data_IF_110791035524
#
_entry.id   IF_110791035524
#
_cell.length_a   1.000
_cell.length_b   1.000
_cell.length_c   1.000
_cell.angle_alpha   90.00
_cell.angle_beta   90.00
_cell.angle_gamma   90.00
#
_symmetry.space_group_name_H-M   'P 1'
#
loop_
_entity.id
_entity.type
_entity.pdbx_description
1 polymer ?
#
# COMPACT_ATOMS: atom_id res chain seq x y z
N UNK A 1 0.87 37.26 36.52
CA UNK A 1 -0.01 37.28 35.77
C UNK A 1 -0.34 36.27 35.03
N UNK A 2 -1.57 35.70 34.70
CA UNK A 2 -1.83 34.34 33.99
C UNK A 2 -2.35 34.73 33.01
N UNK A 3 -2.02 34.75 31.95
CA UNK A 3 -2.80 34.78 30.20
C UNK A 3 -3.42 33.31 30.06
N UNK A 4 -4.87 33.24 29.84
CA UNK A 4 -5.78 31.79 29.42
C UNK A 4 -5.47 31.72 28.02
N UNK A 5 -5.72 30.97 27.42
CA UNK A 5 -5.76 30.22 26.31
C UNK A 5 -6.78 30.82 25.43
N UNK A 6 -6.77 31.01 24.16
CA UNK A 6 -7.79 31.04 22.94
C UNK A 6 -9.12 30.20 22.99
N UNK A 7 -9.73 30.64 22.56
CA UNK A 7 -10.96 29.80 22.02
C UNK A 7 -11.03 28.86 20.87
N UNK A 8 -11.60 27.91 21.03
CA UNK A 8 -12.31 26.94 20.16
C UNK A 8 -12.02 27.30 18.90
N UNK A 9 -11.62 26.25 17.99
CA UNK A 9 -11.80 26.15 16.42
C UNK A 9 -13.29 25.40 16.47
N UNK A 10 -14.33 25.26 15.62
CA UNK A 10 -15.71 24.81 15.18
C UNK A 10 -15.41 23.60 14.71
N UNK A 11 -15.48 22.53 14.72
CA UNK A 11 -15.58 20.95 14.02
C UNK A 11 -16.95 20.96 13.14
N UNK A 12 -16.66 21.25 11.90
CA UNK A 12 -17.20 21.39 10.89
C UNK A 12 -18.10 19.82 10.70
N UNK A 13 -19.52 19.81 11.46
CA UNK A 13 -20.81 18.55 11.01
C UNK A 13 -20.62 18.89 9.61
N UNK A 14 -20.13 17.79 8.57
CA UNK A 14 -20.94 17.63 7.19
C UNK A 14 -22.05 16.45 7.59
N UNK A 15 -23.34 17.43 7.33
CA UNK A 15 -24.72 16.83 7.05
C UNK A 15 -24.94 16.43 6.19
N UNK A 16 -25.29 15.00 6.22
CA UNK A 16 -25.82 14.18 5.04
C UNK A 16 -26.89 14.45 4.81
N UNK A 17 -27.70 15.03 3.98
CA UNK A 17 -28.57 15.30 3.35
C UNK A 17 -29.52 14.16 2.86
N UNK A 18 -30.52 13.88 3.97
CA UNK A 18 -31.38 12.90 2.84
C UNK A 18 -32.47 13.45 1.92
N UNK A 19 -31.94 13.29 0.54
CA UNK A 19 -33.23 13.44 -0.20
C UNK A 19 -34.78 12.78 -0.42
N UNK A 20 -35.34 13.92 0.36
CA UNK A 20 -36.60 12.40 0.37
C UNK A 20 -37.36 12.79 -1.10
N UNK A 21 -37.88 12.29 -2.19
CA UNK A 21 -38.30 12.29 -3.38
C UNK A 21 -39.62 12.01 -3.50
N UNK A 22 -40.52 13.03 -3.00
CA UNK A 22 -42.14 13.18 -2.71
C UNK A 22 -42.28 12.45 -4.36
N UNK A 23 -42.97 11.31 -4.82
CA UNK A 23 -43.52 10.79 -6.03
C UNK A 23 -45.26 11.59 -6.07
N UNK A 24 -45.59 12.25 -6.99
CA UNK A 24 -47.34 12.59 -6.93
C UNK A 24 -47.71 10.99 -7.41
N UNK A 25 -48.73 11.09 -6.28
CA UNK A 25 -49.71 9.53 -6.70
C UNK A 25 -50.97 10.27 -7.71
N UNK A 26 -50.79 9.65 -9.46
CA UNK A 26 -52.00 10.00 -9.93
C UNK A 26 -52.60 8.76 -9.66
N UNK A 27 -53.56 8.83 -9.37
CA UNK A 27 -55.40 7.96 -9.23
C UNK A 27 -55.51 7.35 -10.72
N UNK A 28 -54.77 6.33 -11.15
CA UNK A 28 -55.48 6.38 -12.40
C UNK A 28 -57.02 4.79 -12.26
N UNK A 29 -57.73 5.01 -12.61
CA UNK A 29 -58.56 3.85 -12.61
C UNK A 29 -58.61 2.47 -13.19
N UNK A 30 -58.63 1.69 -12.84
CA UNK A 30 -58.18 -0.13 -13.50
C UNK A 30 -58.75 -0.17 -14.22
N UNK A 31 -57.98 -0.68 -15.60
CA UNK A 31 -58.34 -1.07 -16.78
C UNK A 31 -59.24 -2.23 -16.72
N UNK A 32 -59.88 -2.55 -17.71
CA UNK A 32 -60.67 -3.86 -17.87
C UNK A 32 -59.70 -5.24 -17.60
N UNK A 33 -59.99 -6.44 -16.87
CA UNK A 33 -59.25 -7.48 -17.09
C UNK A 33 -59.88 -8.48 -18.16
N UNK A 34 -59.02 -8.05 -19.27
CA UNK A 34 -58.94 -9.66 -20.26
C UNK A 34 -58.47 -10.67 -20.09
N UNK A 35 -58.97 -11.14 -19.06
CA UNK A 35 -58.31 -13.26 -18.96
C UNK A 35 -57.32 -13.14 -19.77
N UNK A 36 -56.13 -12.95 -20.06
CA UNK A 36 -55.77 -13.87 -20.68
C UNK A 36 -55.28 -15.79 -20.00
N UNK A 37 -55.39 -16.24 -21.20
CA UNK A 37 -55.41 -17.91 -20.65
C UNK A 37 -54.32 -18.18 -20.89
N UNK A 38 -53.34 -17.27 -20.55
CA UNK A 38 -51.66 -18.05 -20.69
C UNK A 38 -51.45 -18.66 -19.54
N UNK A 39 -50.80 -19.89 -19.55
CA UNK A 39 -50.65 -20.82 -18.36
C UNK A 39 -49.50 -19.72 -17.52
N UNK A 40 -49.65 -19.68 -16.40
CA UNK A 40 -48.64 -19.00 -15.33
C UNK A 40 -47.09 -18.81 -15.34
N UNK A 41 -46.21 -18.20 -16.38
CA UNK A 41 -44.56 -18.60 -16.32
C UNK A 41 -44.63 -19.66 -14.50
N UNK A 42 -43.92 -20.33 -15.11
CA UNK A 42 -43.45 -21.43 -13.53
C UNK A 42 -42.33 -20.36 -12.87
N UNK A 43 -43.11 -20.04 -11.82
CA UNK A 43 -42.38 -19.11 -10.56
C UNK A 43 -40.67 -20.40 -10.21
N UNK A 44 -39.72 -20.26 -11.34
CA UNK A 44 -38.70 -20.53 -11.65
C UNK A 44 -38.05 -20.30 -9.82
N UNK A 45 -38.23 -21.25 -9.12
CA UNK A 45 -37.22 -20.39 -7.62
C UNK A 45 -35.63 -20.27 -7.80
N UNK A 46 -35.25 -19.45 -7.42
CA UNK A 46 -33.85 -19.15 -7.53
C UNK A 46 -33.05 -20.66 -7.18
N UNK A 47 -31.60 -20.79 -7.61
CA UNK A 47 -31.26 -21.48 -7.11
C UNK A 47 -30.71 -21.48 -5.71
N UNK A 48 -30.22 -22.76 -4.95
CA UNK A 48 -29.47 -21.62 -3.00
C UNK A 48 -28.40 -21.10 -3.68
N UNK A 49 -27.99 -20.28 -3.31
CA UNK A 49 -26.19 -19.59 -2.99
C UNK A 49 -25.27 -21.02 -2.90
N UNK A 50 -25.58 -21.83 -2.27
CA UNK A 50 -24.76 -22.86 -1.93
C UNK A 50 -24.76 -23.91 -3.28
N UNK A 51 -25.44 -23.93 -4.37
CA UNK A 51 -25.37 -24.65 -5.36
C UNK A 51 -24.39 -23.69 -6.52
N UNK A 52 -25.41 -22.52 -6.41
CA UNK A 52 -24.37 -21.52 -7.30
C UNK A 52 -23.24 -21.07 -6.93
N UNK A 53 -22.41 -21.08 -6.22
CA UNK A 53 -21.08 -20.49 -5.21
C UNK A 53 -20.41 -22.11 -5.99
N UNK A 54 -20.89 -23.77 -6.26
CA UNK A 54 -20.50 -24.55 -6.63
C UNK A 54 -20.32 -24.74 -7.81
N UNK A 55 -21.15 -24.23 -8.81
CA UNK A 55 -21.54 -23.92 -10.13
C UNK A 55 -20.35 -23.04 -10.43
N UNK A 56 -19.66 -22.04 -10.05
CA UNK A 56 -19.32 -21.11 -9.94
C UNK A 56 -17.22 -21.18 -9.66
N UNK A 57 -17.52 -22.48 -8.86
CA UNK A 57 -15.80 -23.16 -8.32
C UNK A 57 -14.61 -22.76 -9.36
N UNK A 58 -14.68 -23.09 -10.45
CA UNK A 58 -13.58 -23.16 -11.70
C UNK A 58 -13.44 -21.67 -11.74
N UNK A 59 -14.18 -20.40 -11.25
CA UNK A 59 -13.21 -19.22 -11.09
C UNK A 59 -11.77 -18.89 -10.55
N UNK A 60 -11.75 -20.22 -9.50
CA UNK A 60 -10.83 -20.13 -8.82
C UNK A 60 -10.46 -19.30 -7.30
N UNK A 61 -11.10 -17.92 -6.98
CA UNK A 61 -11.51 -17.15 -5.84
C UNK A 61 -11.58 -18.32 -4.77
N UNK A 62 -11.33 -18.14 -3.30
CA UNK A 62 -11.55 -18.67 -2.31
C UNK A 62 -13.28 -18.58 -2.02
N UNK A 63 -13.43 -19.57 -1.74
CA UNK A 63 -15.30 -20.03 -1.59
C UNK A 63 -16.06 -18.77 -0.68
N UNK A 64 -15.45 -18.46 0.18
CA UNK A 64 -16.35 -16.98 0.70
C UNK A 64 -16.53 -15.79 -0.50
N UNK A 65 -15.74 -15.64 -1.13
CA UNK A 65 -15.95 -14.69 -2.36
C UNK A 65 -16.68 -15.15 -3.79
N UNK A 66 -16.84 -16.58 -3.86
CA UNK A 66 -17.69 -17.38 -4.68
C UNK A 66 -19.10 -17.49 -4.08
N UNK A 67 -19.22 -17.20 -2.26
CA UNK A 67 -20.67 -17.07 -1.88
C UNK A 67 -21.12 -15.86 -2.31
N UNK A 68 -20.61 -14.98 -1.87
CA UNK A 68 -20.87 -13.22 -1.98
C UNK A 68 -21.28 -13.27 -3.17
N UNK A 69 -20.42 -13.35 -4.26
CA UNK A 69 -20.43 -13.62 -6.10
C UNK A 69 -22.52 -13.81 -5.88
N UNK A 70 -22.23 -15.09 -5.64
CA UNK A 70 -23.63 -16.07 -5.62
C UNK A 70 -24.86 -15.13 -5.14
N UNK A 71 -24.37 -14.80 -3.47
CA UNK A 71 -25.66 -14.17 -2.83
C UNK A 71 -25.90 -12.62 -3.50
N UNK A 72 -25.29 -11.74 -4.57
CA UNK A 72 -25.06 -10.59 -5.46
C UNK A 72 -26.46 -10.96 -6.36
N UNK A 73 -26.14 -12.08 -7.22
CA UNK A 73 -26.81 -12.52 -8.40
C UNK A 73 -28.27 -13.38 -7.63
N UNK A 74 -28.20 -14.06 -6.74
CA UNK A 74 -29.85 -14.16 -6.38
C UNK A 74 -30.69 -12.90 -6.19
N UNK A 75 -29.84 -11.89 -5.27
CA UNK A 75 -30.55 -10.70 -4.97
C UNK A 75 -30.89 -9.93 -5.94
N UNK A 76 -30.54 -10.31 -7.19
CA UNK A 76 -30.90 -9.15 -8.48
C UNK A 76 -31.18 -10.03 -9.75
N UNK A 77 -32.57 -9.08 -10.33
CA UNK A 77 -32.80 -10.29 -11.86
C UNK A 77 -33.25 -11.91 -11.79
N UNK A 78 -33.35 -12.15 -12.98
CA UNK A 78 -33.93 -13.36 -13.16
C UNK A 78 -33.30 -14.78 -12.85
N UNK A 79 -33.89 -15.61 -12.22
CA UNK A 79 -33.51 -16.72 -11.33
C UNK A 79 -32.89 -18.06 -12.35
N UNK A 80 -33.63 -17.61 -13.24
CA UNK A 80 -32.54 -18.14 -14.62
C UNK A 80 -31.20 -17.95 -15.32
N UNK A 81 -31.17 -16.89 -15.08
CA UNK A 81 -29.71 -15.91 -15.42
C UNK A 81 -28.69 -15.91 -13.88
N UNK A 82 -29.16 -16.30 -12.95
CA UNK A 82 -28.38 -16.24 -11.86
C UNK A 82 -26.69 -17.09 -11.81
N UNK A 83 -26.47 -18.10 -12.51
CA UNK A 83 -25.23 -18.54 -12.83
C UNK A 83 -24.54 -17.53 -13.43
N UNK A 84 -24.96 -17.17 -14.43
CA UNK A 84 -24.33 -16.16 -15.63
C UNK A 84 -23.52 -14.75 -14.72
N UNK A 85 -24.74 -14.32 -14.12
CA UNK A 85 -24.30 -13.16 -13.23
C UNK A 85 -23.72 -13.51 -12.01
N UNK A 86 -23.59 -14.27 -11.64
CA UNK A 86 -23.01 -15.01 -10.28
C UNK A 86 -21.15 -15.37 -10.80
N UNK A 87 -20.95 -15.75 -12.03
CA UNK A 87 -19.78 -15.97 -12.83
C UNK A 87 -19.35 -14.87 -13.17
N UNK A 88 -19.92 -13.78 -13.69
CA UNK A 88 -19.73 -12.15 -14.20
C UNK A 88 -19.17 -12.01 -12.88
N UNK A 89 -19.92 -11.75 -12.08
CA UNK A 89 -19.65 -11.09 -10.78
C UNK A 89 -17.98 -11.33 -10.43
N UNK A 90 -17.83 -12.79 -9.99
CA UNK A 90 -17.19 -13.29 -9.49
C UNK A 90 -15.94 -13.53 -10.48
N UNK A 91 -15.93 -13.41 -11.93
CA UNK A 91 -14.84 -12.89 -12.84
C UNK A 91 -14.31 -11.73 -12.63
N UNK A 92 -14.87 -10.52 -12.31
CA UNK A 92 -14.74 -9.22 -12.07
C UNK A 92 -13.96 -9.38 -10.56
N UNK A 93 -14.76 -9.50 -9.82
CA UNK A 93 -13.16 -9.82 -8.20
C UNK A 93 -12.34 -10.30 -8.72
N UNK A 94 -11.83 -11.73 -9.45
CA UNK A 94 -10.91 -12.36 -9.73
C UNK A 94 -9.81 -11.38 -10.28
N UNK A 95 -10.07 -10.47 -11.74
CA UNK A 95 -9.82 -9.46 -12.20
C UNK A 95 -9.05 -8.39 -11.31
N UNK A 96 -9.75 -8.22 -9.75
CA UNK A 96 -9.43 -6.99 -9.16
C UNK A 96 -8.45 -7.98 -8.37
N UNK A 97 -8.05 -8.91 -8.07
CA UNK A 97 -7.14 -9.59 -7.08
C UNK A 97 -5.38 -9.33 -8.02
N UNK A 98 -4.42 -9.33 -7.05
CA UNK A 98 -3.11 -9.69 -8.01
C UNK A 98 -3.46 -10.39 -9.00
N UNK A 99 -2.91 -10.12 -10.17
CA UNK A 99 -2.65 -11.26 -11.01
C UNK A 99 -1.21 -10.91 -11.82
N UNK A 100 -0.63 -11.65 -12.05
CA UNK A 100 0.71 -12.12 -12.83
C UNK A 100 0.36 -10.82 -14.30
N UNK A 101 1.68 -9.83 -14.38
CA UNK A 101 1.96 -9.25 -15.36
C UNK A 101 2.88 -9.18 -16.20
N UNK A 102 3.27 -8.96 -17.50
CA UNK A 102 4.28 -8.96 -17.89
C UNK A 102 4.74 -7.87 -17.88
N UNK A 103 6.03 -7.47 -17.23
CA UNK A 103 7.16 -6.08 -17.40
C UNK A 103 7.99 -6.20 -18.18
N UNK A 104 7.00 -5.13 -19.75
CA UNK A 104 7.71 -4.29 -20.55
C UNK A 104 8.04 -2.81 -20.24
N UNK A 105 8.29 -2.68 -19.46
CA UNK A 105 8.84 -1.18 -18.92
C UNK A 105 10.14 -0.68 -19.29
N UNK A 106 11.13 -1.55 -19.23
CA UNK A 106 12.44 -1.44 -19.21
C UNK A 106 13.29 -0.96 -18.06
N UNK A 107 11.75 -0.84 -16.54
CA UNK A 107 12.22 -0.94 -15.07
C UNK A 107 11.97 -1.74 -14.51
N UNK A 108 13.60 -2.46 -13.77
CA UNK A 108 13.41 -3.72 -13.35
C UNK A 108 12.91 -4.09 -11.94
N UNK A 109 13.13 -2.75 -11.02
CA UNK A 109 12.65 -2.74 -9.86
C UNK A 109 11.27 -1.97 -10.16
N UNK A 110 10.02 -2.07 -10.25
CA UNK A 110 9.07 -1.22 -10.99
C UNK A 110 7.88 -1.05 -10.11
N UNK A 111 7.79 -0.17 -9.06
CA UNK A 111 6.97 0.27 -7.84
C UNK A 111 5.47 -0.56 -8.17
N UNK A 112 5.04 -0.32 -9.57
CA UNK A 112 3.59 -0.60 -9.15
C UNK A 112 3.53 -1.88 -10.10
N UNK A 113 4.20 -2.75 -9.62
CA UNK A 113 4.43 -4.29 -10.51
C UNK A 113 5.01 -4.97 -9.25
N UNK A 114 5.08 -4.61 -8.12
CA UNK A 114 5.59 -5.17 -6.81
C UNK A 114 7.77 -5.50 -6.84
N UNK A 115 7.79 -4.73 -7.71
CA UNK A 115 9.44 -4.40 -7.43
C UNK A 115 10.16 -5.75 -8.17
N UNK A 116 11.11 -6.79 -7.46
CA UNK A 116 11.60 -7.81 -7.97
C UNK A 116 10.50 -8.95 -7.97
N UNK A 117 10.62 -9.74 -8.94
CA UNK A 117 9.96 -10.90 -9.10
C UNK A 117 10.35 -11.64 -8.20
N UNK A 118 9.94 -12.52 -6.96
CA UNK A 118 10.51 -13.60 -5.82
C UNK A 118 10.34 -15.10 -6.83
N UNK A 119 11.79 -15.47 -7.28
CA UNK A 119 11.46 -16.68 -8.11
C UNK A 119 11.84 -17.67 -7.51
N UNK A 120 12.80 -17.44 -6.35
CA UNK A 120 12.93 -18.77 -5.36
C UNK A 120 12.16 -18.70 -3.93
N UNK A 121 11.15 -18.89 -3.71
CA UNK A 121 10.44 -19.01 -2.58
C UNK A 121 10.61 -20.63 -2.43
N UNK A 122 11.59 -20.65 -1.45
CA UNK A 122 11.63 -22.07 -1.25
C UNK A 122 10.59 -23.14 -0.71
N UNK A 123 9.97 -24.09 -1.38
CA UNK A 123 9.03 -25.03 -1.45
C UNK A 123 9.30 -24.80 0.51
N UNK A 124 8.21 -24.03 0.94
CA UNK A 124 8.65 -24.26 2.70
C UNK A 124 7.05 -24.55 2.38
N UNK A 125 6.56 -25.71 2.77
CA UNK A 125 5.36 -26.72 3.34
C UNK A 125 4.86 -24.89 4.43
N UNK A 126 3.79 -24.40 4.18
CA UNK A 126 3.23 -23.10 4.56
C UNK A 126 2.09 -23.53 6.06
N UNK A 127 2.47 -24.93 5.83
CA UNK A 127 1.65 -25.81 7.10
C UNK A 127 2.43 -25.69 8.42
N UNK A 128 3.91 -25.65 8.29
CA UNK A 128 4.74 -26.05 9.36
C UNK A 128 5.06 -25.00 9.97
N UNK A 129 5.10 -24.81 11.46
CA UNK A 129 5.58 -24.03 12.27
C UNK A 129 7.44 -23.87 12.05
N UNK A 130 7.75 -22.52 12.27
CA UNK A 130 9.05 -21.73 12.35
C UNK A 130 9.84 -21.99 13.46
N UNK A 131 10.86 -21.61 13.55
CA UNK A 131 11.76 -21.00 15.13
C UNK A 131 12.11 -19.69 14.65
N UNK A 132 10.75 -19.18 14.24
CA UNK A 132 11.47 -17.76 13.92
C UNK A 132 12.04 -16.78 15.18
N UNK A 133 11.86 -17.07 16.67
CA UNK A 133 11.86 -16.69 17.71
C UNK A 133 12.15 -17.76 18.74
N UNK A 134 12.34 -19.00 18.28
CA UNK A 134 12.61 -20.07 19.59
C UNK A 134 14.24 -20.50 19.13
N UNK A 135 15.05 -20.69 20.32
CA UNK A 135 16.57 -20.57 20.14
C UNK A 135 16.33 -22.53 20.31
N UNK A 136 16.77 -23.37 19.61
CA UNK A 136 16.96 -24.54 19.60
C UNK A 136 17.59 -25.20 20.01
N UNK A 137 18.61 -24.13 20.83
CA UNK A 137 19.96 -25.06 22.01
C UNK A 137 19.54 -24.66 23.20
N UNK A 138 18.57 -23.69 23.49
CA UNK A 138 18.54 -23.51 25.16
C UNK A 138 16.63 -24.01 25.20
N UNK A 139 16.06 -23.92 23.75
CA UNK A 139 14.17 -23.87 24.31
C UNK A 139 13.73 -22.36 24.65
N UNK A 140 14.44 -21.06 24.57
CA UNK A 140 13.71 -20.19 25.27
C UNK A 140 13.25 -19.48 23.86
N UNK A 141 12.72 -18.27 24.15
CA UNK A 141 12.53 -17.04 23.32
C UNK A 141 13.84 -16.35 22.45
N UNK A 142 14.08 -16.37 21.32
CA UNK A 142 15.04 -16.22 20.79
C UNK A 142 14.30 -14.62 20.33
N UNK A 143 15.28 -13.87 19.30
CA UNK A 143 15.16 -12.57 18.65
C UNK A 143 14.66 -13.40 17.10
N UNK A 144 13.59 -12.00 17.01
CA UNK A 144 13.45 -12.01 15.25
C UNK A 144 14.63 -10.81 14.75
N UNK A 145 15.45 -10.41 15.12
CA UNK A 145 16.04 -9.82 15.00
C UNK A 145 18.01 -10.27 14.91
N UNK A 146 17.78 -11.39 14.86
CA UNK A 146 18.81 -12.55 14.81
C UNK A 146 19.59 -12.91 13.85
N UNK A 147 18.53 -13.49 13.04
CA UNK A 147 19.07 -14.34 12.02
C UNK A 147 19.80 -13.64 10.73
N UNK A 148 18.37 -13.05 10.40
CA UNK A 148 18.56 -12.19 8.79
C UNK A 148 19.32 -11.48 8.73
N UNK A 149 19.64 -10.50 10.01
CA UNK A 149 20.32 -9.51 10.22
C UNK A 149 21.79 -9.64 10.42
N UNK A 150 21.73 -11.01 11.06
CA UNK A 150 23.48 -12.22 10.92
C UNK A 150 23.68 -11.95 9.46
N UNK A 151 22.81 -12.78 9.13
CA UNK A 151 23.38 -13.16 7.49
C UNK A 151 23.57 -11.47 6.46
N UNK A 152 22.81 -10.56 6.55
CA UNK A 152 22.86 -9.16 5.94
C UNK A 152 24.15 -8.25 6.44
N UNK A 153 24.48 -8.32 7.64
CA UNK A 153 25.94 -7.95 8.11
C UNK A 153 27.04 -8.33 7.52
N UNK A 154 26.93 -9.90 7.73
CA UNK A 154 27.93 -10.66 6.89
C UNK A 154 28.11 -10.04 5.32
N UNK A 155 26.81 -10.37 4.43
CA UNK A 155 26.83 -10.18 3.03
C UNK A 155 27.43 -8.69 2.93
N UNK A 156 27.05 -7.56 3.71
CA UNK A 156 27.59 -6.05 3.81
C UNK A 156 29.18 -5.80 4.09
N UNK A 157 29.41 -6.56 5.08
CA UNK A 157 31.20 -6.59 5.69
C UNK A 157 30.92 -5.40 7.11
N UNK A 158 29.21 -5.42 7.67
CA UNK A 158 29.30 -4.20 8.75
C UNK A 158 29.57 -5.56 9.91
N UNK A 159 29.36 -5.01 11.37
CA UNK A 159 29.56 -5.10 12.47
C UNK A 159 28.06 -5.80 12.71
N UNK A 160 27.34 -5.20 12.48
CA UNK A 160 25.69 -5.55 13.24
C UNK A 160 25.10 -4.88 11.78
N UNK A 161 23.38 -5.10 11.60
CA UNK A 161 22.11 -4.86 11.12
C UNK A 161 21.22 -5.18 11.66
N UNK A 162 20.38 -4.26 11.17
CA UNK A 162 18.71 -4.39 11.73
C UNK A 162 17.43 -4.10 10.07
N UNK A 163 17.23 -5.47 9.80
CA UNK A 163 15.90 -5.63 9.05
C UNK A 163 14.44 -4.54 9.17
N UNK A 164 14.17 -4.30 8.91
CA UNK A 164 12.60 -2.98 8.88
C UNK A 164 11.90 -3.55 7.73
N UNK A 165 10.59 -2.94 7.21
CA UNK A 165 9.80 -2.94 6.53
C UNK A 165 10.14 -2.90 5.17
N UNK A 166 10.32 -1.76 5.37
CA UNK A 166 10.50 -0.66 4.01
C UNK A 166 11.97 0.10 4.16
N UNK A 167 12.16 1.04 3.22
CA UNK A 167 13.27 2.03 3.06
C UNK A 167 13.08 3.27 4.10
N UNK A 168 11.47 3.92 3.74
CA UNK A 168 11.15 4.95 4.78
C UNK A 168 11.66 4.48 5.70
N UNK A 169 11.03 3.39 6.84
CA UNK A 169 11.53 3.16 7.81
C UNK A 169 12.91 3.00 8.12
N UNK A 170 13.99 2.55 7.47
CA UNK A 170 15.01 2.85 7.78
C UNK A 170 15.40 3.90 7.78
N UNK A 171 14.90 4.81 7.05
CA UNK A 171 15.99 6.25 6.57
C UNK A 171 15.27 7.16 7.77
N UNK A 172 14.43 6.87 8.48
CA UNK A 172 13.62 7.33 9.53
C UNK A 172 13.78 7.12 10.52
N UNK A 173 14.17 5.88 10.91
CA UNK A 173 15.26 4.83 12.24
C UNK A 173 16.49 5.82 12.52
N UNK A 174 17.05 5.43 11.16
CA UNK A 174 18.82 6.00 11.27
C UNK A 174 18.65 7.39 12.23
N UNK A 175 17.76 8.15 11.00
CA UNK A 175 17.88 9.97 11.59
C UNK A 175 17.53 9.91 12.31
N UNK A 176 16.64 9.15 12.98
CA UNK A 176 16.31 9.43 14.37
C UNK A 176 17.35 8.86 15.71
N UNK A 177 17.87 8.42 15.08
CA UNK A 177 18.61 7.51 16.01
C UNK A 177 20.39 7.81 16.07
N UNK A 178 20.83 8.81 15.41
CA UNK A 178 22.01 9.08 14.61
C UNK A 178 21.96 10.68 14.71
N UNK A 179 20.94 11.39 14.78
CA UNK A 179 21.09 12.81 14.23
C UNK A 179 20.02 13.90 15.02
N UNK A 180 18.98 13.14 15.88
CA UNK A 180 18.11 14.10 16.33
C UNK A 180 18.76 14.95 17.01
N UNK A 181 17.85 16.17 17.13
CA UNK A 181 18.41 17.43 17.37
C UNK A 181 19.80 18.25 16.70
N UNK A 182 20.18 17.17 15.79
CA UNK A 182 21.45 17.59 15.00
C UNK A 182 21.61 17.83 13.13
N UNK A 183 22.27 18.35 12.97
CA UNK A 183 22.29 18.34 11.29
C UNK A 183 22.70 17.44 10.47
N UNK A 184 21.53 17.14 9.49
CA UNK A 184 22.13 15.81 8.59
C UNK A 184 22.33 17.39 7.29
N UNK A 185 23.89 16.61 6.65
CA UNK A 185 23.55 17.60 5.59
C UNK A 185 23.34 16.23 4.27
N UNK A 186 22.50 17.07 3.08
CA UNK A 186 22.37 16.89 1.89
C UNK A 186 22.29 17.26 0.67
N UNK A 187 22.57 16.47 -0.19
CA UNK A 187 22.86 17.52 -1.83
C UNK A 187 21.40 18.59 -2.44
N UNK A 188 21.29 19.30 -2.20
CA UNK A 188 20.08 19.69 -3.07
C UNK A 188 19.74 19.11 -4.01
N UNK A 189 20.28 18.69 -5.09
CA UNK A 189 20.22 17.81 -5.85
C UNK A 189 19.82 16.79 -5.44
N UNK A 190 19.61 16.23 -4.35
CA UNK A 190 19.12 14.75 -4.06
C UNK A 190 18.06 15.08 -3.09
N UNK A 191 17.49 15.90 -2.84
CA UNK A 191 15.78 16.36 -2.40
C UNK A 191 14.66 15.97 -3.04
N UNK A 192 15.01 14.46 -3.24
CA UNK A 192 13.94 13.90 -3.89
C UNK A 192 12.45 13.96 -3.22
N UNK A 193 11.31 13.69 -4.18
CA UNK A 193 10.17 13.20 -4.12
C UNK A 193 10.12 11.89 -4.50
N UNK A 194 9.65 10.78 -3.94
CA UNK A 194 9.81 9.03 -4.45
C UNK A 194 7.82 8.86 -4.46
N UNK A 195 7.83 8.13 -5.16
CA UNK A 195 6.53 7.74 -5.78
C UNK A 195 6.15 7.58 -3.80
N UNK A 196 4.16 7.74 -4.00
CA UNK A 196 3.19 8.20 -2.69
C UNK A 196 3.97 9.37 -2.20
N UNK A 197 4.34 10.70 -2.53
CA UNK A 197 4.47 11.35 -2.10
C UNK A 197 5.68 11.45 -0.59
N UNK A 198 6.80 10.51 -0.84
CA UNK A 198 7.52 9.76 0.11
C UNK A 198 8.82 11.40 -0.37
N UNK A 199 8.77 12.51 0.75
CA UNK A 199 10.02 13.38 0.19
C UNK A 199 10.93 13.27 1.27
N UNK A 200 12.03 13.46 1.14
CA UNK A 200 13.33 13.32 2.06
C UNK A 200 13.49 14.46 3.04
N UNK A 201 12.93 15.78 2.50
CA UNK A 201 12.75 16.83 3.69
C UNK A 201 11.98 16.84 4.94
N UNK A 202 10.53 16.48 4.61
CA UNK A 202 9.54 15.62 5.58
C UNK A 202 10.18 14.49 6.16
N UNK A 203 10.61 13.64 6.00
CA UNK A 203 11.19 12.79 6.78
C UNK A 203 12.46 12.66 7.49
N UNK A 204 13.17 13.98 6.92
CA UNK A 204 13.94 14.43 8.09
C UNK A 204 13.40 15.56 9.01
N UNK A 205 12.57 16.22 8.81
CA UNK A 205 11.41 16.97 9.88
C UNK A 205 10.64 16.26 10.79
N UNK A 206 10.00 14.82 10.35
CA UNK A 206 9.61 13.81 11.47
C UNK A 206 10.53 13.56 12.27
N UNK A 207 11.82 12.86 11.87
CA UNK A 207 13.24 11.86 12.46
C UNK A 207 13.49 13.11 13.67
N UNK A 208 13.14 14.02 13.44
CA UNK A 208 13.30 15.17 14.83
C UNK A 208 15.00 16.01 13.97
N UNK A 209 15.75 15.42 13.13
CA UNK A 209 17.04 15.92 12.43
C UNK A 209 16.42 17.68 11.60
N UNK A 210 18.00 18.12 12.14
CA UNK A 210 18.01 19.46 11.15
C UNK A 210 18.48 19.13 9.62
N UNK A 211 17.37 19.69 8.46
CA UNK A 211 18.38 19.90 7.29
C UNK A 211 19.27 20.96 6.70
N UNK A 212 20.21 20.01 6.39
CA UNK A 212 21.33 21.23 6.55
C UNK A 212 21.33 21.13 4.88
N UNK A 213 21.20 21.94 3.72
CA UNK A 213 21.35 21.72 2.14
C UNK A 213 22.39 22.26 1.73
N UNK A 214 23.07 21.96 0.99
CA UNK A 214 24.14 22.46 0.44
C UNK A 214 24.14 22.12 -0.94
N UNK A 215 25.03 22.95 -1.66
CA UNK A 215 25.20 22.77 -3.34
C UNK A 215 24.23 23.66 -3.71
N UNK A 216 23.47 23.32 -5.44
CA UNK A 216 22.88 23.24 -5.78
C UNK A 216 21.71 21.95 -6.46
N UNK A 217 20.60 22.68 -7.25
CA UNK A 217 19.93 21.65 -7.82
C UNK A 217 20.91 20.43 -8.57
N UNK A 218 21.90 21.20 -9.41
CA UNK A 218 22.78 20.38 -10.61
C UNK A 218 24.02 20.53 -10.43
N UNK A 219 24.86 20.81 -9.13
CA UNK A 219 26.10 20.84 -9.08
C UNK A 219 25.65 20.76 -7.36
N UNK A 220 26.43 19.68 -7.38
CA UNK A 220 27.57 20.26 -5.48
C UNK A 220 28.36 19.21 -5.64
N UNK A 221 29.61 20.21 -4.69
CA UNK A 221 31.15 20.03 -4.86
C UNK A 221 31.19 19.45 -3.29
N UNK A 222 32.37 18.57 -3.04
CA UNK A 222 32.74 18.04 -1.72
C UNK A 222 33.13 19.34 -0.48
N UNK A 223 33.83 20.42 -1.40
CA UNK A 223 33.82 21.45 -0.59
C UNK A 223 32.38 22.46 -0.12
N UNK A 224 31.35 22.05 -0.81
CA UNK A 224 30.08 22.52 -0.26
C UNK A 224 29.49 21.66 1.00
N UNK A 225 29.65 20.43 1.11
CA UNK A 225 29.92 19.72 2.15
C UNK A 225 30.74 20.16 3.74
N UNK A 226 32.01 20.05 2.89
CA UNK A 226 33.23 20.58 4.24
C UNK A 226 32.64 21.74 4.68
N UNK A 227 32.52 22.87 4.02
CA UNK A 227 32.19 23.86 4.55
C UNK A 227 30.51 24.17 5.71
N UNK A 228 30.06 23.04 5.35
CA UNK A 228 28.63 22.79 6.16
C UNK A 228 28.64 22.38 7.45
N UNK A 229 29.87 21.24 7.33
CA UNK A 229 30.35 20.13 8.37
C UNK A 229 30.75 21.60 9.60
N UNK A 230 32.00 22.07 8.77
CA UNK A 230 32.94 22.72 10.12
C UNK A 230 31.76 24.03 10.56
N UNK A 231 30.95 24.43 10.06
CA UNK A 231 30.19 25.59 10.13
C UNK A 231 29.44 25.24 11.20
N UNK A 232 28.67 23.67 11.64
CA UNK A 232 27.53 23.29 12.19
C UNK A 232 27.48 21.99 12.77
N UNK A 233 26.53 21.88 13.76
CA UNK A 233 26.86 20.92 14.83
C UNK A 233 25.82 19.69 13.61
N UNK A 234 26.64 19.12 12.75
CA UNK A 234 26.20 18.47 11.85
C UNK A 234 26.65 16.67 12.14
N UNK A 235 25.81 16.45 12.96
CA UNK A 235 25.85 14.13 12.71
C UNK A 235 26.43 13.51 11.74
N UNK A 236 25.56 13.90 10.49
CA UNK A 236 25.24 12.97 9.83
C UNK A 236 25.65 13.57 8.09
N UNK A 237 26.28 13.15 7.10
CA UNK A 237 25.79 13.24 5.81
C UNK A 237 25.29 12.13 5.01
N UNK A 238 23.70 12.40 4.56
CA UNK A 238 23.03 11.80 3.59
C UNK A 238 23.54 12.00 2.34
N UNK A 239 23.38 10.71 1.41
CA UNK A 239 23.43 10.64 0.47
C UNK A 239 22.31 9.91 -0.19
N UNK A 240 21.63 10.93 -1.38
CA UNK A 240 19.98 10.15 -1.51
C UNK A 240 20.46 9.37 -2.99
N UNK A 241 19.97 8.45 -3.70
CA UNK A 241 19.77 7.73 -5.00
C UNK A 241 18.77 8.34 -6.04
N UNK A 242 19.13 9.06 -7.02
CA UNK A 242 17.90 9.65 -7.76
C UNK A 242 17.53 8.54 -8.84
N UNK A 243 16.56 7.84 -8.25
CA UNK A 243 15.68 6.38 -8.83
C UNK A 243 15.11 6.51 -10.23
N UNK A 244 14.23 7.93 -9.58
CA UNK A 244 12.87 7.98 -10.94
C UNK A 244 13.35 9.23 -11.52
N UNK A 245 14.50 10.10 -11.91
CA UNK A 245 14.67 11.14 -12.62
C UNK A 245 16.31 11.20 -12.83
N UNK A 246 16.49 11.63 -13.97
CA UNK A 246 18.29 12.16 -14.35
C UNK A 246 18.24 13.66 -14.16
N UNK A 247 19.28 14.16 -13.87
CA UNK A 247 19.88 15.75 -14.10
C UNK A 247 20.96 16.06 -15.36
N UNK A 248 20.67 16.30 -16.79
CA UNK A 248 21.67 16.19 -17.22
C UNK A 248 22.27 17.80 -17.58
N UNK A 249 23.11 17.91 -18.87
CA UNK A 249 23.78 19.62 -18.73
C UNK A 249 24.63 19.47 -18.14
N UNK A 250 25.10 20.59 -17.44
CA UNK A 250 26.13 21.35 -16.76
C UNK A 250 25.51 20.47 -15.13
N UNK A 251 26.45 19.25 -14.97
CA UNK A 251 25.92 18.42 -13.74
C UNK A 251 27.45 18.56 -13.14
N UNK A 252 26.98 18.67 -11.70
CA UNK A 252 28.34 17.86 -10.67
C UNK A 252 27.70 17.27 -9.60
N UNK A 253 28.35 16.17 -9.18
CA UNK A 253 27.73 15.54 -7.77
C UNK A 253 29.14 14.88 -6.93
N UNK A 254 28.91 15.00 -5.85
CA UNK A 254 30.14 14.10 -4.93
C UNK A 254 29.52 12.80 -4.55
N UNK A 255 30.17 11.73 -5.17
CA UNK A 255 29.95 10.22 -4.92
C UNK A 255 30.20 9.34 -3.97
#
# INVERSE_FOLDING_TARGET
>A
MLRGPPPGGHAALVGAQRLSRSYPRHIMAPPEETHSDAPPASEQRPPSVDSLARAISDVGLPHPLLVDAARAAVATGDPAEAEQRARAIAGEQARSLLTSVVNATGVLLHTNMGRSPWTNLPDRDSSRYSSLELNLDSGERGSRQDRAPRLLARMCGAESAMVVNNCAAAVLLALAALANGKGVVVSRGELVEIGGGFRIPEVMSQSGANLVEVGTTNRTRLGDFEEAIDDGDVALALSVHRSNYRITGFTESVA
#
